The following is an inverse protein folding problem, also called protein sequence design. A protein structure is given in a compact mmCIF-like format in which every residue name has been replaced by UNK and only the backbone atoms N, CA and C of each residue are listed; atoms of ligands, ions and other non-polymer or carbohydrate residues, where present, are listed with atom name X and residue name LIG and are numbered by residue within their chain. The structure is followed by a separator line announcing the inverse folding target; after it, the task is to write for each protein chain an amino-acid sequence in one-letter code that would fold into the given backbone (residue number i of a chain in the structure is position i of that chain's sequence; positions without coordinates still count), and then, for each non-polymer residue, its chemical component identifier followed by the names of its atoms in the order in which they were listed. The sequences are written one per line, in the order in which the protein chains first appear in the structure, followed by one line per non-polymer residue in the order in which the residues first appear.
data_IF_085704204184
#
_entry.id   IF_085704204184
#
_cell.length_a   1.000
_cell.length_b   1.000
_cell.length_c   1.000
_cell.angle_alpha   90.00
_cell.angle_beta   90.00
_cell.angle_gamma   90.00
#
_symmetry.space_group_name_H-M   'P 1'
#
loop_
_entity.id
_entity.type
_entity.pdbx_description
1 polymer ?
#
# COMPACT_ATOMS: atom_id res chain seq x y z
N UNK A 1 19.56 5.11 21.64
CA UNK A 1 17.85 4.71 21.71
C UNK A 1 18.12 4.50 20.07
N UNK A 2 17.41 3.50 19.33
CA UNK A 2 17.09 3.48 18.10
C UNK A 2 15.74 4.60 17.67
N UNK A 3 16.24 5.53 16.95
CA UNK A 3 14.22 5.63 17.04
C UNK A 3 13.83 5.59 16.36
N UNK A 4 12.07 4.94 16.71
CA UNK A 4 10.90 4.35 16.24
C UNK A 4 11.01 4.58 14.86
N UNK A 5 10.81 4.05 13.65
CA UNK A 5 10.59 4.12 12.27
C UNK A 5 9.25 4.88 12.07
N UNK A 6 9.09 5.88 11.34
CA UNK A 6 7.92 7.22 11.08
C UNK A 6 6.83 6.28 11.32
N UNK A 7 6.38 5.14 10.58
CA UNK A 7 5.55 3.81 9.56
C UNK A 7 5.17 3.66 10.45
N UNK A 8 6.14 2.83 11.78
CA UNK A 8 5.60 2.39 13.28
C UNK A 8 5.25 3.22 14.00
N UNK A 9 5.40 4.30 13.97
CA UNK A 9 4.76 5.56 14.91
C UNK A 9 3.36 6.16 14.85
N UNK A 10 3.39 5.86 13.52
CA UNK A 10 2.11 6.60 12.78
C UNK A 10 0.98 5.32 13.16
N UNK A 11 1.47 3.92 12.50
CA UNK A 11 0.30 3.30 12.44
C UNK A 11 -0.04 2.64 13.96
N UNK A 12 0.89 2.63 15.06
CA UNK A 12 0.69 2.06 16.12
C UNK A 12 -1.07 2.63 17.02
N UNK A 13 -1.83 4.00 16.65
CA UNK A 13 -2.34 4.53 17.59
C UNK A 13 -3.46 5.60 16.44
N UNK A 14 -3.16 4.89 14.71
CA UNK A 14 -3.95 5.72 13.78
C UNK A 14 -5.16 4.58 12.88
N UNK A 15 -5.27 3.73 13.98
CA UNK A 15 -6.70 2.93 13.00
C UNK A 15 -7.93 3.76 12.82
N UNK A 16 -8.70 4.65 13.80
CA UNK A 16 -9.95 5.09 13.71
C UNK A 16 -10.16 6.27 12.70
N UNK A 17 -8.36 7.02 12.85
CA UNK A 17 -8.29 8.08 12.25
C UNK A 17 -8.47 7.70 10.64
N UNK A 18 -7.06 6.61 10.31
CA UNK A 18 -6.93 6.10 9.10
C UNK A 18 -8.38 5.66 7.69
N UNK A 19 -9.19 5.13 8.97
CA UNK A 19 -10.41 4.63 8.54
C UNK A 19 -11.91 5.52 7.94
N UNK A 20 -11.19 6.79 8.76
CA UNK A 20 -11.99 8.18 7.99
C UNK A 20 -11.51 9.06 7.00
N UNK A 21 -10.27 8.67 6.51
CA UNK A 21 -9.57 9.08 5.75
C UNK A 21 -10.20 8.96 4.35
N UNK A 22 -9.63 10.08 3.19
CA UNK A 22 -10.86 9.99 2.02
C UNK A 22 -10.69 8.18 1.24
N UNK A 23 -9.20 8.12 1.04
CA UNK A 23 -8.99 7.20 0.20
C UNK A 23 -9.42 5.97 0.83
N UNK A 24 -9.80 5.57 1.80
CA UNK A 24 -10.56 4.23 2.45
C UNK A 24 -11.68 4.02 1.68
N UNK A 25 -12.42 4.99 1.20
CA UNK A 25 -14.00 5.10 0.82
C UNK A 25 -13.66 4.46 -1.00
N UNK A 26 -12.69 4.27 -1.09
CA UNK A 26 -13.11 3.63 -2.78
C UNK A 26 -12.99 2.18 -2.70
N UNK A 27 -12.96 1.54 -1.48
CA UNK A 27 -12.72 0.04 -1.47
C UNK A 27 -13.63 -1.25 -2.01
N UNK A 28 -15.13 -0.62 -1.80
CA UNK A 28 -15.66 -1.61 -3.29
C UNK A 28 -15.81 -1.68 -4.77
N UNK A 29 -15.26 0.04 -5.43
CA UNK A 29 -14.52 -0.02 -6.47
C UNK A 29 -13.74 -0.99 -7.32
N UNK A 30 -12.30 -0.85 -5.82
CA UNK A 30 -11.13 -1.24 -6.11
C UNK A 30 -11.15 -3.07 -6.02
N UNK A 31 -12.51 -3.49 -5.05
CA UNK A 31 -12.61 -4.75 -4.77
C UNK A 31 -13.01 -5.37 -6.41
N UNK A 32 -14.14 -4.57 -6.79
CA UNK A 32 -14.78 -5.05 -8.20
C UNK A 32 -13.75 -5.05 -9.16
N UNK A 33 -12.59 -4.12 -8.78
CA UNK A 33 -11.49 -4.49 -10.25
C UNK A 33 -10.82 -5.76 -9.95
N UNK A 34 -10.44 -5.68 -9.06
CA UNK A 34 -9.58 -6.68 -8.66
C UNK A 34 -9.95 -8.20 -8.60
N UNK A 35 -11.90 -8.42 -8.65
CA UNK A 35 -12.50 -9.83 -8.92
C UNK A 35 -12.44 -10.21 -10.46
N UNK A 36 -12.30 -8.81 -11.42
CA UNK A 36 -11.66 -9.25 -13.01
C UNK A 36 -10.50 -9.63 -13.06
N UNK A 37 -9.42 -9.09 -12.23
CA UNK A 37 -7.75 -9.45 -12.60
C UNK A 37 -8.10 -11.03 -12.09
N UNK A 38 -8.76 -11.58 -10.99
CA UNK A 38 -8.92 -12.74 -10.37
C UNK A 38 -9.96 -13.95 -11.17
N UNK A 39 -10.46 -13.65 -12.49
CA UNK A 39 -12.00 -14.14 -13.35
C UNK A 39 -12.76 -14.50 -12.62
N UNK A 40 -13.06 -13.68 -11.75
CA UNK A 40 -13.94 -14.14 -10.51
C UNK A 40 -13.45 -15.71 -9.70
N UNK A 41 -12.51 -16.23 -9.81
CA UNK A 41 -12.10 -17.44 -9.63
C UNK A 41 -12.26 -17.03 -7.27
N UNK A 42 -13.00 -18.10 -7.38
CA UNK A 42 -13.09 -17.76 -5.63
C UNK A 42 -12.21 -19.34 -4.84
N UNK A 43 -11.77 -19.85 -5.76
CA UNK A 43 -11.11 -21.22 -5.46
C UNK A 43 -9.97 -20.75 -5.05
N UNK A 44 -8.95 -19.63 -5.18
CA UNK A 44 -7.83 -18.75 -5.03
C UNK A 44 -7.49 -18.22 -3.94
N UNK A 45 -6.64 -18.45 -3.20
CA UNK A 45 -5.90 -17.97 -1.54
C UNK A 45 -5.56 -16.49 -2.39
N UNK A 46 -5.83 -15.65 -1.29
CA UNK A 46 -5.02 -13.94 -1.63
C UNK A 46 -4.61 -13.62 -0.24
N UNK A 47 -3.08 -13.18 -0.64
CA UNK A 47 -2.43 -12.54 0.22
C UNK A 47 -2.46 -10.59 0.18
N UNK A 48 -3.11 -10.28 1.37
CA UNK A 48 -3.14 -8.90 1.42
C UNK A 48 -2.26 -8.08 2.10
N UNK A 49 -1.31 -7.81 1.79
CA UNK A 49 0.20 -6.77 2.14
C UNK A 49 -0.29 -6.17 2.78
N UNK A 50 0.04 -5.57 3.96
CA UNK A 50 -0.39 -4.10 5.01
C UNK A 50 -1.33 -4.00 4.66
N UNK A 51 -2.20 -4.78 5.12
CA UNK A 51 -3.79 -4.84 5.14
C UNK A 51 -4.38 -4.08 6.22
N UNK A 52 -3.76 -2.99 7.03
CA UNK A 52 -3.92 -2.60 7.65
C UNK A 52 -5.07 -2.56 8.87
N UNK A 53 -6.50 -1.88 8.70
CA UNK A 53 -7.94 -2.40 9.28
C UNK A 53 -8.47 -2.98 8.85
N UNK A 54 -8.09 -4.36 7.67
CA UNK A 54 -8.65 -5.11 6.92
C UNK A 54 -9.41 -4.65 5.92
N UNK A 55 -9.55 -3.37 5.11
CA UNK A 55 -10.67 -2.87 4.58
C UNK A 55 -11.12 -3.93 3.23
N UNK A 56 -10.20 -4.48 2.59
CA UNK A 56 -9.95 -5.08 1.41
C UNK A 56 -10.07 -6.64 1.62
N UNK A 57 -9.18 -7.02 2.49
CA UNK A 57 -9.60 -8.62 3.11
C UNK A 57 -11.04 -8.56 3.63
N UNK A 58 -11.49 -8.07 4.21
CA UNK A 58 -13.20 -8.05 4.74
C UNK A 58 -13.93 -7.94 3.61
N UNK A 59 -13.55 -6.86 2.83
CA UNK A 59 -14.89 -7.07 1.46
C UNK A 59 -14.60 -8.25 0.81
N UNK A 60 -13.09 -8.52 0.40
CA UNK A 60 -12.74 -9.54 -0.66
C UNK A 60 -13.41 -11.18 -0.21
N UNK A 61 -13.54 -11.37 1.36
CA UNK A 61 -14.19 -12.37 2.38
C UNK A 61 -15.57 -12.37 1.80
N UNK A 62 -16.61 -11.27 1.82
CA UNK A 62 -17.86 -11.08 1.87
C UNK A 62 -18.23 -11.49 0.63
N UNK A 63 -17.49 -11.53 -0.64
CA UNK A 63 -17.23 -11.87 -1.69
C UNK A 63 -17.39 -13.42 -2.39
N UNK A 64 -16.73 -14.00 -0.71
CA UNK A 64 -15.99 -15.33 -0.81
C UNK A 64 -14.82 -16.28 -1.55
N UNK A 65 -14.11 -14.76 -1.30
CA UNK A 65 -12.42 -15.27 -1.72
C UNK A 65 -11.77 -15.72 0.11
N UNK A 66 -10.56 -16.36 -0.35
CA UNK A 66 -10.18 -16.99 1.09
C UNK A 66 -8.35 -16.07 0.85
N UNK A 67 -9.02 -15.56 2.11
CA UNK A 67 -7.26 -14.08 2.14
C UNK A 67 -6.84 -14.17 3.28
N UNK A 68 -5.86 -14.32 3.66
CA UNK A 68 -4.72 -14.00 4.47
C UNK A 68 -4.17 -12.33 4.66
N UNK A 69 -3.96 -11.44 5.56
CA UNK A 69 -4.32 -10.68 5.70
C UNK A 69 -2.59 -10.59 6.70
N UNK A 70 -1.90 -9.76 6.11
CA UNK A 70 -0.14 -9.05 7.13
C UNK A 70 -0.19 -7.79 7.17
N UNK A 71 -0.01 -7.27 8.63
CA UNK A 71 0.41 -6.11 8.28
C UNK A 71 1.77 -6.05 9.77
N UNK A 72 2.33 -5.14 9.81
CA UNK A 72 3.26 -4.10 10.88
C UNK A 72 2.64 -4.20 12.24
N UNK A 73 1.38 -3.50 12.42
CA UNK A 73 1.13 -3.12 13.07
C UNK A 73 0.35 -3.82 13.98
N UNK A 74 0.31 -4.16 14.98
CA UNK A 74 -1.06 -5.24 15.71
C UNK A 74 -2.06 -4.56 16.06
N UNK A 75 -2.31 -3.20 16.50
CA UNK A 75 -3.54 -2.18 16.81
C UNK A 75 -3.97 -2.24 15.46
N UNK A 76 -3.17 -1.94 13.98
CA UNK A 76 -4.42 -2.11 13.01
C UNK A 76 -4.84 -3.85 12.99
N UNK A 77 -4.52 -4.61 13.01
CA UNK A 77 -4.77 -5.67 13.19
C UNK A 77 -5.66 -6.30 13.99
N UNK A 78 -5.51 -5.63 14.98
CA UNK A 78 -6.68 -5.67 16.43
C UNK A 78 -7.98 -5.12 15.54
N UNK A 79 -8.08 -3.79 15.34
CA UNK A 79 -9.39 -3.72 14.82
C UNK A 79 -9.80 -4.31 13.36
N UNK A 80 -9.22 -4.68 12.89
CA UNK A 80 -9.14 -5.51 11.43
C UNK A 80 -9.84 -6.89 12.21
N UNK A 81 -9.49 -7.65 12.82
CA UNK A 81 -10.26 -8.39 13.41
C UNK A 81 -11.26 -8.24 14.39
N UNK A 82 -11.54 -7.67 14.55
CA UNK A 82 -13.39 -7.10 15.02
C UNK A 82 -14.13 -6.39 14.50
N UNK A 83 -13.49 -5.94 13.01
CA UNK A 83 -14.49 -5.62 12.27
C UNK A 83 -14.88 -6.72 11.45
N UNK A 84 -13.84 -8.17 11.25
CA UNK A 84 -14.74 -9.49 10.41
C UNK A 84 -14.91 -9.76 11.48
N UNK A 85 -14.81 -10.20 12.98
CA UNK A 85 -15.62 -10.67 13.62
C UNK A 85 -17.13 -10.12 13.96
N UNK A 86 -17.28 -8.49 13.84
CA UNK A 86 -18.71 -7.21 13.89
C UNK A 86 -19.23 -7.92 12.54
N UNK A 87 -18.47 -8.58 11.29
CA UNK A 87 -19.35 -9.03 10.38
C UNK A 87 -19.71 -10.42 10.19
N UNK A 88 -19.49 -11.45 11.04
CA UNK A 88 -19.36 -12.65 11.38
C UNK A 88 -18.14 -12.94 10.01
N UNK A 89 -17.34 -13.33 9.89
CA UNK A 89 -16.52 -13.24 9.09
C UNK A 89 -15.30 -14.18 10.00
N UNK A 90 -14.59 -15.22 9.08
CA UNK A 90 -13.19 -15.81 9.72
C UNK A 90 -12.54 -15.48 8.74
N UNK A 91 -10.77 -14.33 8.84
CA UNK A 91 -10.36 -14.16 7.89
C UNK A 91 -8.68 -14.29 8.67
N UNK A 92 -7.80 -14.91 8.24
CA UNK A 92 -6.94 -14.83 8.50
C UNK A 92 -5.73 -13.78 8.87
N UNK A 93 -5.57 -13.13 10.08
CA UNK A 93 -5.04 -11.86 10.39
C UNK A 93 -3.90 -11.65 10.79
N UNK A 94 -2.24 -11.88 10.53
CA UNK A 94 -1.02 -12.14 11.14
C UNK A 94 -0.30 -11.09 11.06
N UNK A 95 0.59 -10.96 12.32
CA UNK A 95 1.48 -9.80 12.38
C UNK A 95 2.67 -10.27 11.66
N UNK A 96 2.98 -9.71 10.50
CA UNK A 96 4.65 -9.79 9.49
C UNK A 96 5.03 -8.45 9.21
N UNK A 97 6.46 -8.49 9.28
CA UNK A 97 7.03 -7.76 9.00
C UNK A 97 7.32 -8.23 6.91
N UNK A 98 6.36 -7.30 6.32
CA UNK A 98 7.01 -7.19 4.70
C UNK A 98 7.85 -7.83 4.09
N UNK A 99 9.08 -7.31 4.97
CA UNK A 99 10.55 -7.59 4.75
C UNK A 99 10.79 -9.14 4.92
N UNK A 100 10.19 -9.57 5.10
CA UNK A 100 10.99 -10.91 5.99
C UNK A 100 9.27 -11.47 6.62
N UNK A 101 8.08 -12.29 5.36
CA UNK A 101 7.36 -13.18 5.36
C UNK A 101 7.23 -14.15 5.89
N UNK A 102 6.83 -15.57 6.32
CA UNK A 102 7.46 -16.96 6.31
C UNK A 102 6.71 -17.62 5.30
N UNK A 103 6.22 -17.11 4.17
CA UNK A 103 5.77 -18.08 3.10
C UNK A 103 6.38 -18.39 2.17
N UNK A 104 6.27 -19.07 1.41
CA UNK A 104 6.68 -19.70 0.03
C UNK A 104 6.00 -20.55 -0.51
N UNK A 105 5.65 -19.89 -1.96
CA UNK A 105 4.71 -20.15 -2.71
C UNK A 105 3.39 -21.12 -2.05
N UNK A 106 2.78 -20.12 -1.41
CA UNK A 106 1.54 -20.42 -0.86
C UNK A 106 0.29 -20.00 -1.37
N UNK A 107 0.39 -18.27 -2.39
CA UNK A 107 -0.48 -17.60 -2.81
C UNK A 107 -0.99 -17.72 -4.39
N UNK A 108 -1.91 -17.61 -4.52
CA UNK A 108 -2.15 -17.47 -5.83
C UNK A 108 -2.29 -15.77 -6.46
N UNK A 109 -2.50 -15.20 -5.72
CA UNK A 109 -2.98 -13.60 -5.86
C UNK A 109 -1.90 -12.80 -4.46
N UNK A 110 -1.72 -12.10 -4.81
CA UNK A 110 -0.93 -10.79 -3.38
C UNK A 110 -1.82 -9.17 -3.96
N UNK A 111 -2.37 -9.23 -2.95
CA UNK A 111 -2.40 -7.43 -3.02
C UNK A 111 -1.58 -6.80 -2.13
N UNK A 112 -1.23 -5.25 -2.31
CA UNK A 112 -0.38 -4.56 -1.35
C UNK A 112 -1.31 -2.97 -2.12
N UNK A 113 -2.07 -2.81 -1.72
CA UNK A 113 -3.03 -1.67 -1.76
C UNK A 113 -2.99 -0.12 -1.13
N UNK A 114 -2.90 0.83 -1.69
CA UNK A 114 -3.03 2.42 -0.44
C UNK A 114 -1.48 1.91 0.18
N UNK A 115 -0.46 1.78 -1.17
CA UNK A 115 0.91 2.12 -0.38
C UNK A 115 1.70 0.96 0.35
N UNK A 116 0.73 -0.25 0.79
CA UNK A 116 0.49 -1.03 1.91
C UNK A 116 2.15 -1.56 2.55
N UNK A 117 3.24 -0.08 2.51
CA UNK A 117 4.52 -0.45 3.04
C UNK A 117 5.13 -0.25 2.28
N UNK A 118 5.34 -0.78 0.61
CA UNK A 118 6.21 -0.01 -0.29
C UNK A 118 5.32 1.05 -1.20
N UNK A 119 6.28 2.22 -0.83
CA UNK A 119 7.22 2.64 -0.55
C UNK A 119 7.72 3.30 0.34
N UNK A 120 7.46 3.17 1.59
CA UNK A 120 7.60 4.17 2.86
C UNK A 120 8.70 3.68 3.27
N UNK A 121 9.43 2.58 3.53
CA UNK A 121 10.96 2.33 3.78
C UNK A 121 12.12 3.56 3.69
N UNK A 122 12.71 3.73 4.44
CA UNK A 122 14.04 4.14 5.13
C UNK A 122 15.23 4.12 3.59
N UNK A 123 15.10 2.86 3.07
CA UNK A 123 16.22 2.86 2.15
C UNK A 123 15.40 2.01 0.96
N UNK A 124 15.57 2.17 -0.61
CA UNK A 124 15.32 1.45 -1.42
C UNK A 124 15.65 -0.07 -1.69
N UNK A 125 16.97 -0.62 -0.59
CA UNK A 125 16.86 -2.04 -0.48
C UNK A 125 15.84 -2.50 0.86
N UNK A 126 15.33 -2.14 1.58
CA UNK A 126 14.61 -2.08 2.35
C UNK A 126 13.20 -2.54 1.80
N UNK A 127 12.32 -1.12 0.69
CA UNK A 127 11.57 -1.01 -0.12
C UNK A 127 11.54 -2.79 -1.15
N UNK A 128 12.62 -3.26 -1.74
CA UNK A 128 13.59 -4.19 -3.07
C UNK A 128 12.58 -5.53 -1.85
N UNK A 129 13.12 -5.46 0.02
CA UNK A 129 12.96 -6.56 -0.18
C UNK A 129 11.49 -6.78 0.50
N UNK A 130 10.53 -6.13 0.35
CA UNK A 130 8.93 -6.27 0.27
C UNK A 130 8.59 -6.91 -0.80
N UNK A 131 8.67 -6.56 -1.62
CA UNK A 131 8.45 -7.06 -3.00
C UNK A 131 9.05 -8.62 -3.70
N UNK A 132 10.32 -8.33 -2.85
CA UNK A 132 11.21 -9.96 -2.90
C UNK A 132 10.29 -11.06 -2.33
N UNK A 133 9.80 -10.73 -0.62
CA UNK A 133 9.28 -11.17 0.13
C UNK A 133 8.07 -11.88 -0.77
N UNK A 134 7.22 -10.79 -0.84
CA UNK A 134 5.59 -10.78 -1.71
C UNK A 134 6.07 -11.88 -2.92
N UNK A 135 6.95 -11.78 -4.15
CA UNK A 135 7.38 -12.36 -5.02
C UNK A 135 7.89 -14.28 -4.47
N UNK A 136 8.35 -14.58 -3.63
CA UNK A 136 8.58 -15.43 -2.61
C UNK A 136 7.49 -15.98 -2.92
N UNK A 137 6.26 -15.34 -2.03
CA UNK A 137 5.35 -15.86 -1.25
C UNK A 137 4.37 -16.44 -2.25
N UNK A 138 4.69 -15.80 -3.44
CA UNK A 138 3.81 -16.16 -4.64
C UNK A 138 3.89 -17.70 -5.21
N UNK A 139 2.84 -18.55 -6.01
CA UNK A 139 3.04 -19.86 -6.38
C UNK A 139 3.54 -19.38 -8.18
N UNK A 140 3.88 -20.35 -8.71
CA UNK A 140 3.79 -20.01 -10.37
C UNK A 140 2.81 -19.47 -11.21
N UNK A 141 2.79 -18.81 -11.83
CA UNK A 141 1.55 -18.40 -12.41
C UNK A 141 0.26 -17.72 -11.68
N UNK A 142 1.06 -16.67 -10.81
CA UNK A 142 0.47 -15.69 -9.97
C UNK A 142 0.09 -14.65 -10.68
N UNK A 143 -0.53 -13.43 -9.37
CA UNK A 143 -0.85 -12.30 -9.90
C UNK A 143 -0.54 -11.19 -8.61
N UNK A 144 0.47 -10.43 -8.60
CA UNK A 144 0.58 -8.98 -7.69
C UNK A 144 0.52 -7.74 -8.10
N UNK A 145 -0.74 -7.52 -7.35
CA UNK A 145 -1.35 -6.03 -7.75
C UNK A 145 -1.30 -5.22 -6.68
N UNK A 146 -0.48 -4.10 -6.99
CA UNK A 146 -0.12 -3.06 -5.88
C UNK A 146 -0.36 -1.78 -6.89
N UNK A 147 -0.32 -0.90 -5.58
CA UNK A 147 -0.59 0.86 -5.56
C UNK A 147 1.15 1.32 -5.01
N UNK A 148 1.77 2.40 -6.10
CA UNK A 148 2.80 3.07 -5.57
C UNK A 148 2.90 4.39 -5.94
N UNK A 149 3.53 5.64 -5.36
CA UNK A 149 3.52 6.74 -5.84
C UNK A 149 4.69 7.29 -6.91
N UNK A 150 3.94 8.02 -7.92
CA UNK A 150 4.67 8.19 -9.11
C UNK A 150 5.48 9.43 -9.37
N UNK A 151 6.72 8.61 -9.79
CA UNK A 151 7.84 9.56 -9.00
C UNK A 151 7.98 10.71 -10.53
N UNK A 152 6.84 10.66 -11.57
CA UNK A 152 6.74 11.77 -12.75
C UNK A 152 5.66 12.60 -12.24
N UNK A 153 4.78 12.53 -11.19
CA UNK A 153 4.27 13.62 -10.67
C UNK A 153 4.11 14.61 -10.09
N UNK A 154 5.62 14.85 -8.67
CA UNK A 154 6.38 16.09 -8.22
C UNK A 154 6.75 16.72 -9.37
N UNK A 155 7.83 15.90 -10.15
CA UNK A 155 8.86 16.38 -11.36
C UNK A 155 7.56 17.16 -12.46
N UNK A 156 6.50 16.93 -13.18
CA UNK A 156 5.78 17.42 -13.69
C UNK A 156 5.17 18.95 -13.35
N UNK A 157 4.46 18.55 -11.88
CA UNK A 157 3.94 19.78 -11.47
C UNK A 157 4.59 20.40 -10.83
N UNK A 158 6.40 20.83 -11.39
CA UNK A 158 7.20 21.39 -10.34
C UNK A 158 7.72 20.79 -8.78
N UNK A 159 9.01 20.42 -8.68
CA UNK A 159 9.42 20.16 -7.17
C UNK A 159 8.65 21.28 -5.89
N UNK A 160 8.68 22.64 -6.29
CA UNK A 160 7.97 23.75 -5.71
C UNK A 160 6.77 23.97 -5.40
N UNK A 161 5.64 23.75 -6.24
CA UNK A 161 4.29 23.26 -6.26
C UNK A 161 3.88 22.31 -5.37
N UNK A 162 4.70 21.33 -6.10
CA UNK A 162 4.56 20.10 -4.88
C UNK A 162 4.75 20.15 -3.77
N UNK A 163 5.78 20.17 -3.22
CA UNK A 163 6.01 20.97 -1.60
C UNK A 163 5.26 21.86 -1.50
N UNK A 164 4.65 22.31 -1.97
CA UNK A 164 3.77 23.74 -1.41
C UNK A 164 2.01 23.41 -1.40
N UNK A 165 1.94 22.25 -2.31
CA UNK A 165 0.05 21.82 -2.51
C UNK A 165 0.30 20.77 -0.82
N UNK A 166 -1.00 21.01 -0.75
CA UNK A 166 -1.57 20.19 0.82
C UNK A 166 -1.10 20.51 2.04
N UNK A 167 -1.27 22.05 2.59
CA UNK A 167 -0.41 22.39 3.82
C UNK A 167 -1.35 21.54 5.24
N UNK A 168 -2.42 21.41 4.56
CA UNK A 168 -3.78 20.89 5.92
C UNK A 168 -4.42 19.50 4.77
N UNK A 169 -4.63 18.10 5.78
CA UNK A 169 -5.33 17.31 5.13
C UNK A 169 -5.70 16.56 6.73
N UNK A 170 -7.04 16.60 6.27
CA UNK A 170 -7.70 15.52 7.46
C UNK A 170 -7.10 16.52 9.07
N UNK A 171 -6.52 15.57 10.07
CA UNK A 171 -6.67 16.33 10.94
C UNK A 171 -4.55 16.21 11.36
N UNK A 172 -3.49 16.24 10.11
CA UNK A 172 -2.59 16.63 9.58
C UNK A 172 -2.08 17.92 8.96
N UNK A 173 -1.01 18.56 9.74
CA UNK A 173 -0.75 19.81 9.53
C UNK A 173 0.68 19.70 8.98
N UNK A 174 0.81 19.81 7.86
CA UNK A 174 2.55 19.88 7.58
C UNK A 174 3.20 20.89 7.51
N UNK A 175 4.30 20.58 8.40
CA UNK A 175 5.47 21.87 9.18
C UNK A 175 6.26 22.32 7.80
N UNK A 176 6.96 20.95 7.10
CA UNK A 176 7.85 21.48 5.95
C UNK A 176 7.74 19.91 4.78
N UNK A 177 7.91 20.54 3.61
CA UNK A 177 8.44 19.49 2.92
C UNK A 177 9.48 19.65 1.75
N UNK A 178 10.27 18.77 1.34
CA UNK A 178 11.48 18.79 0.74
C UNK A 178 10.65 17.71 -0.08
N UNK A 179 11.50 17.53 -1.63
CA UNK A 179 11.72 16.60 -2.29
C UNK A 179 13.42 16.72 -2.91
N UNK A 180 13.80 15.30 -2.74
CA UNK A 180 15.30 15.05 -2.93
C UNK A 180 15.15 14.56 -4.63
N UNK A 181 15.52 14.85 -5.66
CA UNK A 181 15.90 14.72 -6.87
C UNK A 181 16.85 13.79 -7.58
N UNK A 182 17.90 13.31 -6.16
CA UNK A 182 19.00 12.49 -6.60
C UNK A 182 17.97 11.18 -5.89
N UNK A 183 17.43 10.75 -4.96
CA UNK A 183 17.02 9.64 -4.17
C UNK A 183 15.23 9.67 -4.69
N UNK A 184 14.52 10.82 -5.10
CA UNK A 184 13.24 10.46 -5.57
C UNK A 184 12.41 10.37 -3.91
N UNK A 185 12.65 10.74 -2.97
CA UNK A 185 12.24 10.99 -1.60
C UNK A 185 11.92 12.44 -1.20
N UNK A 186 10.27 12.05 -1.00
CA UNK A 186 9.97 13.38 -0.44
C UNK A 186 10.51 13.04 1.02
N UNK A 187 10.21 14.35 1.52
CA UNK A 187 11.31 14.43 3.39
C UNK A 187 9.84 15.13 3.68
N UNK A 188 9.25 14.91 4.91
CA UNK A 188 8.14 15.24 5.34
C UNK A 188 8.32 15.50 7.14
N UNK A 189 7.92 16.73 7.46
CA UNK A 189 7.59 17.23 8.56
C UNK A 189 5.72 17.22 8.93
N UNK A 190 5.32 16.38 9.59
CA UNK A 190 3.39 16.42 9.93
C UNK A 190 3.32 16.61 11.26
N UNK A 191 2.37 17.11 12.18
CA UNK A 191 1.56 17.42 13.05
C UNK A 191 0.58 16.43 12.68
N UNK A 192 0.28 15.92 13.55
CA UNK A 192 -1.11 15.09 13.78
C UNK A 192 -1.89 14.99 15.30
N UNK A 193 -2.64 14.24 15.52
CA UNK A 193 -3.69 13.45 16.38
C UNK A 193 -3.66 12.52 16.14
N UNK A 194 -3.54 11.73 17.53
CA UNK A 194 -3.69 10.19 17.44
C UNK A 194 -5.27 9.52 17.72
N UNK A 195 -5.40 7.87 17.62
CA UNK A 195 -6.57 7.92 17.93
C UNK A 195 -6.78 8.12 19.74
N UNK A 196 -5.76 8.60 20.33
CA UNK A 196 -5.34 8.40 21.73
C UNK A 196 -5.73 10.09 22.03
N UNK A 197 -6.22 11.06 21.44
CA UNK A 197 -5.87 12.83 21.20
C UNK A 197 -4.49 13.13 21.40
N UNK A 198 -3.45 12.04 21.45
CA UNK A 198 -1.91 12.77 21.74
C UNK A 198 -1.41 13.18 20.38
N UNK A 199 -1.00 14.65 20.37
CA UNK A 199 -0.11 15.16 19.18
C UNK A 199 1.04 14.49 19.05
N UNK A 200 1.33 14.01 17.60
CA UNK A 200 2.41 14.07 17.51
C UNK A 200 3.10 14.62 16.26
N UNK A 201 4.44 14.52 16.21
CA UNK A 201 5.21 14.74 15.30
C UNK A 201 5.99 14.10 14.27
N UNK A 202 5.10 13.59 12.96
CA UNK A 202 6.08 12.34 12.38
C UNK A 202 7.20 13.87 10.94
N UNK A 203 8.49 12.54 10.94
CA UNK A 203 9.15 12.78 9.90
C UNK A 203 9.64 11.46 8.75
N UNK A 204 8.78 11.75 8.32
CA UNK A 204 8.47 10.72 7.09
C UNK A 204 9.29 11.00 5.76
N UNK A 205 9.84 9.78 4.96
CA UNK A 205 10.43 9.60 3.70
C UNK A 205 9.59 8.72 3.02
N UNK A 206 9.01 9.28 2.05
CA UNK A 206 8.43 8.49 1.59
C UNK A 206 8.98 8.46 -0.25
N UNK A 207 9.22 7.24 -0.94
CA UNK A 207 10.22 7.39 -2.30
C UNK A 207 8.90 6.90 -3.23
N UNK A 208 9.65 7.76 -4.06
CA UNK A 208 8.31 8.05 -5.50
C UNK A 208 9.09 7.43 -7.07
N UNK A 209 8.74 6.34 -7.05
CA UNK A 209 9.24 5.41 -8.50
C UNK A 209 8.79 5.94 -9.72
N UNK A 210 9.11 5.88 -10.90
CA UNK A 210 8.91 5.36 -11.98
C UNK A 210 8.80 4.25 -12.68
N UNK A 211 7.74 4.47 -13.99
CA UNK A 211 7.55 3.11 -14.56
C UNK A 211 8.63 2.04 -14.74
N UNK A 212 9.61 2.82 -15.43
CA UNK A 212 10.98 2.30 -15.65
C UNK A 212 11.49 1.04 -14.64
N UNK A 213 11.75 1.94 -13.34
CA UNK A 213 12.42 1.38 -12.44
C UNK A 213 11.51 0.22 -11.53
N UNK A 214 10.12 0.46 -11.51
CA UNK A 214 9.05 -0.85 -10.60
C UNK A 214 9.05 -2.04 -12.00
N UNK A 215 9.47 -1.80 -13.22
CA UNK A 215 9.31 -2.46 -14.84
C UNK A 215 10.86 -3.63 -14.14
N UNK A 216 11.84 -2.70 -13.61
CA UNK A 216 12.89 -3.44 -13.64
C UNK A 216 12.90 -3.82 -12.47
N UNK A 217 12.59 -3.74 -11.27
CA UNK A 217 12.73 -4.46 -10.05
C UNK A 217 12.08 -5.56 -9.96
N UNK A 218 10.74 -5.49 -10.61
CA UNK A 218 9.83 -6.68 -11.03
C UNK A 218 10.41 -7.80 -11.78
N UNK A 219 11.14 -7.53 -12.41
CA UNK A 219 11.85 -8.26 -13.77
C UNK A 219 12.95 -8.99 -12.94
N UNK A 220 13.58 -8.21 -12.47
CA UNK A 220 14.46 -8.97 -11.35
C UNK A 220 14.34 -10.12 -11.07
N UNK A 221 12.64 -10.17 -10.15
CA UNK A 221 12.08 -11.15 -9.12
C UNK A 221 11.32 -11.41 -9.94
N UNK A 222 12.06 -11.72 -11.83
CA UNK A 222 11.21 -13.01 -12.08
C UNK A 222 9.59 -12.91 -12.75
N UNK A 223 8.77 -11.27 -12.23
CA UNK A 223 7.66 -10.89 -13.17
C UNK A 223 8.23 -11.20 -14.62
N UNK A 224 7.18 -11.57 -15.49
CA UNK A 224 7.10 -11.64 -17.12
C UNK A 224 6.13 -10.65 -17.18
N UNK A 225 5.50 -10.23 -17.24
CA UNK A 225 4.26 -9.95 -17.63
C UNK A 225 4.05 -8.12 -16.78
N UNK A 226 4.21 -7.15 -17.00
CA UNK A 226 4.10 -5.73 -15.99
C UNK A 226 3.03 -4.74 -16.45
N UNK A 227 2.26 -4.46 -16.60
CA UNK A 227 1.34 -3.70 -16.79
C UNK A 227 1.29 -2.57 -16.10
N UNK A 228 1.32 -0.84 -16.17
CA UNK A 228 1.33 0.03 -15.01
C UNK A 228 0.12 1.26 -15.37
N UNK A 229 -0.79 1.45 -14.90
CA UNK A 229 -1.41 1.97 -15.23
C UNK A 229 -1.79 3.57 -14.20
N UNK A 230 -2.71 4.59 -14.31
CA UNK A 230 -2.66 5.48 -13.45
C UNK A 230 -4.40 4.49 -12.45
N UNK A 231 -3.74 4.82 -11.21
CA UNK A 231 -4.38 4.71 -10.12
C UNK A 231 -5.22 5.83 -10.07
N UNK A 232 -6.85 5.69 -9.83
CA UNK A 232 -7.94 5.97 -9.30
C UNK A 232 -8.37 5.35 -8.26
N UNK A 233 -8.77 6.40 -7.37
CA UNK A 233 -9.40 5.88 -6.27
C UNK A 233 -10.96 5.39 -5.99
N UNK A 234 -11.21 4.03 -5.71
CA UNK A 234 -12.58 3.38 -6.13
C UNK A 234 -12.27 3.45 -7.88
N UNK A 235 -11.38 3.21 -8.42
CA UNK A 235 -11.97 3.21 -9.96
C UNK A 235 -10.84 2.75 -10.97
N UNK A 236 -9.77 2.33 -10.15
CA UNK A 236 -9.07 1.40 -10.70
C UNK A 236 -9.58 0.98 -12.36
N UNK A 237 -8.86 0.55 -13.42
CA UNK A 237 -8.77 0.53 -14.46
C UNK A 237 -7.69 0.48 -15.33
N UNK A 238 -7.58 -0.99 -16.12
CA UNK A 238 -6.60 -1.03 -17.26
C UNK A 238 -6.70 -0.10 -18.40
N UNK A 239 -7.93 0.84 -18.62
CA UNK A 239 -8.12 1.94 -19.46
C UNK A 239 -7.63 2.98 -19.10
N UNK A 240 -7.11 3.12 -17.45
CA UNK A 240 -6.90 4.60 -17.03
C UNK A 240 -5.18 4.30 -17.37
N UNK A 241 -4.81 5.24 -18.61
CA UNK A 241 -2.98 5.10 -18.90
C UNK A 241 -2.67 5.54 -17.84
N UNK A 242 -1.55 5.54 -17.70
CA UNK A 242 -0.85 6.17 -16.85
C UNK A 242 -0.16 7.57 -17.40
N UNK A 243 -0.60 8.59 -16.50
CA UNK A 243 -0.04 9.95 -17.17
C UNK A 243 0.88 10.74 -15.70
N UNK A 244 1.35 11.80 -16.07
CA UNK A 244 2.20 12.58 -15.25
C UNK A 244 1.23 13.78 -13.99
N UNK A 245 -0.56 13.41 -14.64
CA UNK A 245 -1.68 13.91 -13.37
C UNK A 245 -1.43 12.99 -12.31
N UNK A 246 -1.74 11.53 -13.04
CA UNK A 246 -1.94 10.66 -11.37
C UNK A 246 -1.01 10.50 -10.65
N UNK A 247 -1.26 10.52 -8.91
CA UNK A 247 -0.63 10.69 -7.98
C UNK A 247 0.45 9.38 -7.56
N UNK A 248 -0.62 8.47 -8.26
CA UNK A 248 -0.26 7.16 -7.74
C UNK A 248 -0.14 6.42 -9.09
N UNK A 249 0.42 4.99 -9.59
CA UNK A 249 0.48 4.09 -10.16
C UNK A 249 -0.22 2.90 -9.19
N UNK A 250 -0.73 2.19 -10.64
CA UNK A 250 -1.74 1.01 -10.28
C UNK A 250 -0.67 0.18 -11.53
N UNK A 251 -0.11 -1.21 -10.13
CA UNK A 251 0.76 -1.70 -10.96
C UNK A 251 0.25 -3.40 -11.16
N UNK A 252 0.51 -3.91 -12.05
CA UNK A 252 -0.37 -5.82 -11.98
C UNK A 252 0.90 -6.22 -12.41
N UNK A 253 1.44 -7.16 -11.73
CA UNK A 253 2.82 -8.31 -12.33
C UNK A 253 2.08 -9.45 -12.64
N UNK A 254 2.58 -10.20 -13.25
CA UNK A 254 2.46 -11.76 -13.72
C UNK A 254 3.79 -12.41 -13.73
N UNK A 255 3.97 -13.79 -13.15
CA UNK A 255 5.24 -14.54 -12.85
C UNK A 255 5.34 -15.62 -14.17
#
# INVERSE_FOLDING_TARGET
MHKKQWYVELFENYGNQYDRESFTKGTIGEVNFLEKEFDFDRSIHILDVGCGTGRHAIELTKRGYHVTGVDLSENQLALARKKAADSNLAIDFQRHDARNLPFHQEFDMAIMLCEGGFPLMETDEMNYDILKNVSESLKTKSKFIFTTLNGLFPIYHSVEKFCNSGKEEGNATYKSNTFDLMTFRDHNITELVDDTGKKMTLHSNERYYIPSEITWLLKSLGFKCIDIFGAKLGAFSRENKLTTEDFEMLVIAEN
#
